data_IF_039065136517
#
_entry.id   IF_039065136517
#
_cell.length_a   1.000
_cell.length_b   1.000
_cell.length_c   1.000
_cell.angle_alpha   90.00
_cell.angle_beta   90.00
_cell.angle_gamma   90.00
#
_symmetry.space_group_name_H-M   'P 1'
#
loop_
_entity.id
_entity.type
_entity.pdbx_description
1 polymer ?
#
# COMPACT_ATOMS: atom_id res chain seq x y z
N UNK A 1 -13.17 -13.92 -9.82
CA UNK A 1 -12.49 -12.05 -10.09
C UNK A 1 -10.97 -12.94 -9.56
N UNK A 2 -10.07 -11.83 -10.87
CA UNK A 2 -8.97 -11.69 -10.62
C UNK A 2 -8.46 -10.76 -10.23
N UNK A 3 -7.39 -10.52 -8.77
CA UNK A 3 -7.27 -9.10 -8.04
C UNK A 3 -5.77 -8.40 -8.17
N UNK A 4 -5.36 -9.64 -9.03
CA UNK A 4 -3.54 -9.09 -8.85
C UNK A 4 -3.61 -7.89 -10.10
N UNK A 5 -2.99 -7.29 -9.39
CA UNK A 5 -2.36 -5.92 -10.37
C UNK A 5 -1.16 -5.93 -10.87
N UNK A 6 -0.37 -4.92 -11.47
CA UNK A 6 0.55 -5.18 -11.79
C UNK A 6 1.60 -4.65 -10.82
N UNK A 7 1.74 -3.85 -10.29
CA UNK A 7 2.73 -2.76 -9.15
C UNK A 7 1.59 -2.35 -8.15
N UNK A 8 2.67 -1.31 -7.31
CA UNK A 8 2.04 -1.17 -5.97
C UNK A 8 1.72 0.40 -6.33
N UNK A 9 1.66 1.14 -7.17
CA UNK A 9 1.34 2.24 -7.94
C UNK A 9 -0.11 1.79 -8.60
N UNK A 10 -0.76 0.82 -9.04
CA UNK A 10 -1.90 0.77 -9.21
C UNK A 10 -2.35 0.14 -8.07
N UNK A 11 -2.15 -0.31 -7.41
CA UNK A 11 -2.80 -1.06 -5.85
C UNK A 11 -3.28 0.28 -5.04
N UNK A 12 -2.79 1.50 -5.32
CA UNK A 12 -2.97 2.82 -4.64
C UNK A 12 -3.60 3.74 -5.37
N UNK A 13 -3.89 3.52 -6.42
CA UNK A 13 -3.89 4.54 -7.27
C UNK A 13 -5.46 5.62 -7.48
N UNK A 14 -6.30 5.07 -6.94
CA UNK A 14 -7.55 5.76 -6.15
C UNK A 14 -7.16 6.42 -4.66
N UNK A 15 -6.32 6.08 -3.87
CA UNK A 15 -6.09 7.20 -2.77
C UNK A 15 -6.20 8.34 -3.03
N UNK A 16 -6.42 8.95 -1.63
CA UNK A 16 -6.84 10.20 -1.74
C UNK A 16 -5.86 10.86 -0.24
N UNK A 17 -5.43 12.29 -0.40
CA UNK A 17 -5.19 12.83 0.71
C UNK A 17 -5.75 12.76 1.93
N UNK A 18 -5.63 12.67 3.17
CA UNK A 18 -5.96 12.77 4.24
C UNK A 18 -7.02 11.28 4.37
N UNK A 19 -6.74 10.69 3.93
CA UNK A 19 -7.15 8.94 3.98
C UNK A 19 -6.48 8.65 5.52
N UNK A 20 -7.40 8.20 6.24
CA UNK A 20 -6.75 7.19 7.39
C UNK A 20 -6.41 5.49 6.56
N UNK A 21 -5.66 5.07 7.17
CA UNK A 21 -4.80 3.80 6.64
C UNK A 21 -4.58 3.24 7.76
N UNK A 22 -4.73 1.95 7.85
CA UNK A 22 -4.53 0.62 8.39
C UNK A 22 -3.20 0.05 7.59
N UNK A 23 -2.22 -0.15 8.69
CA UNK A 23 -0.84 -0.66 8.04
C UNK A 23 -0.60 -1.56 9.12
N UNK A 24 -0.06 -2.82 8.99
CA UNK A 24 0.48 -3.95 9.51
C UNK A 24 2.18 -4.11 9.63
N UNK A 25 2.61 -4.94 10.59
CA UNK A 25 3.69 -4.86 10.39
C UNK A 25 3.92 -4.99 12.04
N UNK A 26 5.24 -5.20 12.60
CA UNK A 26 6.07 -4.89 13.88
C UNK A 26 7.36 -4.69 13.60
N UNK A 27 7.91 -3.56 13.87
CA UNK A 27 9.16 -2.65 13.38
C UNK A 27 9.37 -2.86 11.85
N UNK A 28 10.55 -3.70 11.44
CA UNK A 28 10.66 -3.62 10.11
C UNK A 28 10.19 -5.29 9.95
N UNK A 29 9.61 -6.06 10.54
CA UNK A 29 8.91 -7.69 10.31
C UNK A 29 7.30 -7.10 9.67
N UNK A 30 7.31 -7.96 8.74
CA UNK A 30 5.82 -7.88 7.78
C UNK A 30 5.07 -6.52 8.15
N UNK A 31 6.10 -5.32 7.15
CA UNK A 31 5.14 -4.46 6.93
C UNK A 31 5.20 -4.44 5.66
N UNK A 32 4.20 -3.80 4.86
CA UNK A 32 4.05 -3.59 3.58
C UNK A 32 4.78 -2.75 2.61
N UNK A 33 6.28 -2.82 2.86
CA UNK A 33 7.01 -1.92 2.28
C UNK A 33 6.97 -1.39 0.37
N UNK A 34 6.39 -2.32 -0.18
CA UNK A 34 6.53 -1.38 -1.30
C UNK A 34 5.17 -0.60 -1.44
N UNK A 35 4.29 -0.79 -0.65
CA UNK A 35 3.47 0.10 -0.65
C UNK A 35 3.59 1.33 0.21
N UNK A 36 4.37 0.99 1.43
CA UNK A 36 4.44 2.51 2.14
C UNK A 36 5.67 3.46 1.05
N UNK A 37 6.53 2.70 -0.39
CA UNK A 37 7.26 3.56 -0.74
C UNK A 37 6.69 4.14 -2.10
N UNK A 38 5.15 3.40 -2.34
CA UNK A 38 4.57 4.08 -3.61
C UNK A 38 4.28 5.25 -3.27
N UNK A 39 3.89 6.01 -1.60
CA UNK A 39 3.06 6.96 -0.61
C UNK A 39 4.37 7.51 -0.94
N UNK A 40 3.87 8.73 -1.84
CA UNK A 40 4.47 10.13 -2.06
C UNK A 40 3.95 11.45 -1.81
#
# INVERSE_FOLDING_TARGET
MNKVVKNADEAIRDMQDGAVIMSGGFGLCGNPENLIAAIQ
#
